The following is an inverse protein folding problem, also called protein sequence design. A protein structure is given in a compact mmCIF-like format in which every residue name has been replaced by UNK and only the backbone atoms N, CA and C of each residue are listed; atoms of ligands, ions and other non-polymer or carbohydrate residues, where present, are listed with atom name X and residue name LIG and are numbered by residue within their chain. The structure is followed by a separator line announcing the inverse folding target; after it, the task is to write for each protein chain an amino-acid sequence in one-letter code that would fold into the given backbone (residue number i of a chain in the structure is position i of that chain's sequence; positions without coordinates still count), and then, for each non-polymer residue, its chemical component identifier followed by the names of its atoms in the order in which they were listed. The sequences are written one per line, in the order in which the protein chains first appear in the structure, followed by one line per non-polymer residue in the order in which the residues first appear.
data_IF_540177010769
#
_entry.id   IF_540177010769
#
_cell.length_a   1.000
_cell.length_b   1.000
_cell.length_c   1.000
_cell.angle_alpha   90.00
_cell.angle_beta   90.00
_cell.angle_gamma   90.00
#
_symmetry.space_group_name_H-M   'P 1'
#
loop_
_entity.id
_entity.type
_entity.pdbx_description
1 polymer ?
#
# COMPACT_ATOMS: atom_id res chain seq x y z
N UNK A 1 -51.34 5.98 15.26
CA UNK A 1 -50.25 6.22 16.32
C UNK A 1 -49.13 4.97 14.87
N UNK A 2 -49.06 3.97 14.53
CA UNK A 2 -48.19 3.35 14.20
C UNK A 2 -47.12 3.43 12.37
N UNK A 3 -47.95 4.72 11.84
CA UNK A 3 -47.39 5.21 10.73
C UNK A 3 -46.41 5.99 10.61
N UNK A 4 -46.70 6.77 11.54
CA UNK A 4 -45.68 7.96 12.13
C UNK A 4 -44.23 7.34 12.67
N UNK A 5 -44.25 6.04 13.15
CA UNK A 5 -42.80 5.42 13.32
C UNK A 5 -42.49 4.78 12.14
N UNK A 6 -43.01 4.16 11.32
CA UNK A 6 -42.59 3.38 10.17
C UNK A 6 -41.54 3.94 9.06
N UNK A 7 -41.95 5.54 9.22
CA UNK A 7 -41.78 6.50 8.31
C UNK A 7 -40.10 7.08 8.56
N UNK A 8 -40.46 7.02 9.88
CA UNK A 8 -38.65 7.41 11.00
C UNK A 8 -37.92 6.42 10.59
N UNK A 9 -38.24 5.46 10.70
CA UNK A 9 -37.18 3.95 10.75
C UNK A 9 -36.52 3.87 9.25
N UNK A 10 -37.30 4.05 8.30
CA UNK A 10 -36.91 4.05 6.80
C UNK A 10 -36.26 4.95 6.74
N UNK A 11 -36.44 6.38 7.27
CA UNK A 11 -35.38 7.16 6.82
C UNK A 11 -34.11 6.89 7.13
N UNK A 12 -33.56 6.73 8.57
CA UNK A 12 -32.62 5.75 8.45
C UNK A 12 -31.95 4.79 8.09
N UNK A 13 -32.47 3.86 7.38
CA UNK A 13 -31.73 3.04 6.62
C UNK A 13 -31.05 3.70 5.12
N UNK A 14 -31.58 4.64 4.92
CA UNK A 14 -30.99 5.40 3.57
C UNK A 14 -29.63 6.30 3.89
N UNK A 15 -29.54 6.51 4.76
CA UNK A 15 -28.15 7.01 5.42
C UNK A 15 -27.21 6.36 5.14
N UNK A 16 -26.68 5.13 5.36
CA UNK A 16 -26.00 4.28 5.70
C UNK A 16 -25.14 3.94 4.34
N UNK A 17 -25.31 4.30 3.14
CA UNK A 17 -24.88 4.14 1.79
C UNK A 17 -23.69 5.20 2.26
N UNK A 18 -22.17 4.93 2.21
CA UNK A 18 -21.07 5.74 2.12
C UNK A 18 -20.64 5.10 0.94
N UNK A 19 -20.20 6.06 -0.06
CA UNK A 19 -19.34 5.51 -1.18
C UNK A 19 -18.30 4.90 -0.60
N UNK A 20 -18.10 3.92 -0.98
CA UNK A 20 -16.84 2.86 -1.00
C UNK A 20 -16.00 3.89 -2.03
N UNK A 21 -14.98 4.42 -1.46
CA UNK A 21 -13.50 4.84 -2.68
C UNK A 21 -13.12 3.55 -2.83
N UNK A 22 -13.76 3.33 -4.39
CA UNK A 22 -12.72 2.20 -4.83
C UNK A 22 -11.15 2.68 -5.41
N UNK A 23 -10.67 2.16 -4.54
CA UNK A 23 -8.92 2.56 -4.68
C UNK A 23 -8.62 1.58 -6.06
N UNK A 24 -8.33 2.79 -6.61
CA UNK A 24 -6.94 1.87 -7.73
C UNK A 24 -6.29 0.99 -7.10
N UNK A 25 -6.06 -0.44 -7.80
CA UNK A 25 -5.07 -1.36 -7.31
C UNK A 25 -3.88 -0.77 -7.58
N UNK A 26 -3.27 -0.08 -6.45
CA UNK A 26 -1.54 0.10 -6.41
C UNK A 26 -0.70 -1.18 -6.87
N UNK A 27 -0.01 -1.44 -7.51
CA UNK A 27 0.72 -2.73 -7.80
C UNK A 27 2.31 -1.82 -7.83
N UNK A 28 3.03 -2.74 -6.88
CA UNK A 28 4.23 -2.29 -7.03
C UNK A 28 4.93 -3.41 -7.73
N UNK A 29 5.59 -3.01 -8.89
CA UNK A 29 6.14 -3.82 -10.13
C UNK A 29 7.69 -3.98 -9.67
N UNK A 30 8.20 -5.06 -9.16
CA UNK A 30 9.58 -5.83 -8.77
C UNK A 30 10.19 -6.49 -10.27
N UNK A 31 9.51 -6.54 -11.29
CA UNK A 31 9.73 -7.59 -12.41
C UNK A 31 10.94 -6.50 -13.10
N UNK A 32 11.62 -5.84 -12.81
CA UNK A 32 12.83 -5.11 -13.41
C UNK A 32 13.58 -5.25 -12.51
N UNK A 33 13.49 -5.77 -11.25
CA UNK A 33 14.82 -5.76 -10.00
C UNK A 33 15.17 -7.32 -10.47
N UNK A 34 16.61 -6.83 -10.27
CA UNK A 34 18.06 -8.12 -10.80
C UNK A 34 18.08 -9.06 -9.30
N UNK A 35 18.31 -10.25 -10.36
CA UNK A 35 18.42 -11.49 -9.28
C UNK A 35 19.83 -10.74 -8.28
N UNK A 36 20.17 -11.17 -6.89
CA UNK A 36 21.23 -10.91 -6.53
C UNK A 36 21.94 -11.86 -5.58
N UNK A 37 23.59 -11.62 -6.00
CA UNK A 37 24.03 -13.41 -4.98
C UNK A 37 25.04 -13.08 -4.38
N UNK A 38 25.02 -13.17 -3.19
CA UNK A 38 25.24 -12.92 -1.76
C UNK A 38 25.80 -14.02 -1.16
N UNK A 39 27.13 -13.88 -0.68
CA UNK A 39 28.21 -14.65 0.16
C UNK A 39 27.91 -14.74 1.08
N UNK A 40 26.85 -15.15 1.32
CA UNK A 40 26.59 -15.86 3.00
C UNK A 40 25.95 -17.23 2.86
N UNK A 41 25.70 -18.04 4.05
CA UNK A 41 24.92 -19.11 4.53
C UNK A 41 23.44 -18.86 4.78
N UNK A 42 23.05 -18.16 5.79
CA UNK A 42 22.48 -17.27 6.00
C UNK A 42 21.83 -15.93 5.54
N UNK A 43 20.48 -15.71 5.51
CA UNK A 43 19.83 -14.21 5.37
C UNK A 43 18.91 -14.46 6.32
N UNK A 44 18.72 -13.16 7.29
CA UNK A 44 17.85 -12.95 8.07
C UNK A 44 17.24 -11.60 7.40
N UNK A 45 15.76 -11.53 7.51
CA UNK A 45 15.17 -10.06 7.44
C UNK A 45 14.48 -9.77 8.87
N UNK A 46 15.21 -8.56 9.32
CA UNK A 46 13.58 -8.15 10.10
C UNK A 46 12.72 -6.87 9.70
N UNK A 47 11.72 -6.96 9.93
CA UNK A 47 10.42 -6.18 9.40
C UNK A 47 10.46 -5.25 10.57
N UNK A 48 11.58 -4.24 10.72
CA UNK A 48 11.28 -2.83 11.80
C UNK A 48 10.94 -1.62 11.53
N UNK A 49 9.93 -1.56 10.76
CA UNK A 49 9.04 -0.74 9.73
C UNK A 49 7.75 -1.45 11.18
N UNK A 50 7.10 -0.05 11.24
CA UNK A 50 5.77 -0.43 12.14
C UNK A 50 4.60 0.97 11.32
N UNK A 51 4.05 0.71 10.28
CA UNK A 51 3.52 1.32 9.45
C UNK A 51 2.53 2.63 10.88
N UNK A 52 2.63 4.14 10.15
CA UNK A 52 2.37 5.16 11.05
C UNK A 52 1.01 5.38 10.18
N UNK A 53 0.00 5.64 11.39
CA UNK A 53 -1.42 5.83 10.32
C UNK A 53 -1.52 7.47 10.62
N UNK A 54 -1.55 7.61 8.76
CA UNK A 54 -1.68 9.32 9.08
C UNK A 54 -2.70 9.15 7.80
N UNK A 55 -3.50 10.83 7.65
CA UNK A 55 -4.29 10.91 6.46
C UNK A 55 -3.97 10.27 4.98
N UNK A 56 -2.24 10.39 4.87
CA UNK A 56 -1.88 10.30 3.42
C UNK A 56 -0.92 8.90 3.48
N UNK A 57 -0.99 8.32 4.20
CA UNK A 57 -0.17 6.82 4.43
C UNK A 57 -1.54 5.83 3.87
N UNK A 58 -1.34 5.00 3.08
CA UNK A 58 -1.87 4.32 1.94
C UNK A 58 -1.46 2.76 2.19
N UNK A 59 -0.68 2.50 2.89
CA UNK A 59 0.02 0.89 2.89
C UNK A 59 -1.21 0.21 3.46
N UNK A 60 -1.96 0.26 4.35
CA UNK A 60 -3.50 -0.89 4.85
C UNK A 60 -4.25 -0.76 3.71
N UNK A 61 -4.22 0.28 2.87
CA UNK A 61 -5.49 0.28 1.46
C UNK A 61 -4.75 -0.37 0.32
N UNK A 62 -3.63 -0.64 -0.03
CA UNK A 62 -2.72 -1.43 -0.67
C UNK A 62 -3.27 -2.56 -1.10
N UNK A 63 -3.40 -3.38 -1.83
CA UNK A 63 -3.70 -5.38 -1.90
C UNK A 63 -2.67 -6.02 -1.42
N UNK A 64 -1.71 -5.07 -1.37
CA UNK A 64 -0.40 -5.58 -0.67
C UNK A 64 0.97 -4.82 -0.51
N UNK A 65 1.35 -4.89 1.16
CA UNK A 65 1.67 -4.11 1.59
C UNK A 65 3.51 -3.66 1.28
N UNK A 66 3.73 -2.65 1.08
CA UNK A 66 5.21 -2.44 0.47
C UNK A 66 6.18 -3.30 1.67
N UNK A 67 6.53 -3.91 2.35
CA UNK A 67 7.22 -4.67 2.96
C UNK A 67 7.13 -6.30 2.97
N UNK A 68 5.45 -7.10 2.20
CA UNK A 68 5.64 -8.15 1.92
C UNK A 68 5.78 -7.96 0.45
N UNK A 69 5.89 -7.07 -0.38
CA UNK A 69 6.29 -7.00 -1.59
C UNK A 69 7.83 -7.22 -1.56
N UNK A 70 8.67 -6.37 -0.50
CA UNK A 70 9.88 -6.65 -0.29
C UNK A 70 10.22 -7.88 0.54
N UNK A 71 9.68 -8.43 1.01
CA UNK A 71 10.16 -9.76 1.32
C UNK A 71 9.59 -10.80 0.53
N UNK A 72 9.02 -10.74 -0.54
CA UNK A 72 8.96 -11.36 -1.33
C UNK A 72 9.80 -12.02 -3.10
N UNK A 73 10.11 -10.15 -3.09
CA UNK A 73 11.33 -10.44 -3.96
C UNK A 73 12.31 -11.02 -3.34
N UNK A 74 12.66 -10.32 -2.36
CA UNK A 74 13.86 -11.24 -1.20
C UNK A 74 14.02 -12.67 -1.45
N UNK A 75 12.69 -13.13 -0.98
CA UNK A 75 12.80 -14.78 -1.12
C UNK A 75 12.68 -15.22 -2.74
N UNK A 76 12.68 -14.21 -3.76
CA UNK A 76 12.45 -15.23 -4.81
C UNK A 76 13.61 -14.74 -5.71
N UNK A 77 14.74 -13.91 -5.50
CA UNK A 77 15.49 -12.86 -6.13
C UNK A 77 16.98 -12.79 -5.50
N UNK A 78 17.43 -13.12 -4.44
CA UNK A 78 18.15 -13.06 -3.27
C UNK A 78 19.29 -14.59 -3.37
N UNK A 79 20.19 -15.08 -4.08
CA UNK A 79 20.41 -16.52 -3.94
C UNK A 79 21.77 -16.12 -2.85
N UNK A 80 21.31 -17.30 -1.94
CA UNK A 80 22.90 -17.52 -0.95
C UNK A 80 23.68 -18.41 -1.92
N UNK A 81 25.21 -17.96 -1.79
CA UNK A 81 26.32 -19.05 -2.52
C UNK A 81 26.88 -19.31 -1.63
N UNK A 82 26.79 -18.84 -0.65
CA UNK A 82 28.39 -18.78 0.61
C UNK A 82 28.10 -19.81 1.55
N UNK A 83 28.83 -20.31 2.04
CA UNK A 83 29.07 -21.26 3.06
C UNK A 83 29.29 -21.39 4.37
N UNK A 84 29.50 -19.86 4.73
CA UNK A 84 30.03 -18.83 5.62
C UNK A 84 29.31 -17.57 6.28
N UNK A 85 29.23 -17.26 6.98
CA UNK A 85 28.42 -15.98 7.29
C UNK A 85 27.08 -15.85 7.44
N UNK A 86 26.29 -14.27 7.73
CA UNK A 86 25.10 -14.56 7.85
C UNK A 86 24.91 -13.29 7.49
N UNK A 87 24.11 -12.60 6.52
CA UNK A 87 23.46 -11.58 5.97
C UNK A 87 22.60 -11.02 7.23
N UNK A 88 21.94 -10.11 7.68
CA UNK A 88 20.77 -9.70 8.33
C UNK A 88 20.38 -8.20 7.75
N UNK A 89 19.29 -8.09 7.13
CA UNK A 89 18.37 -6.96 6.39
C UNK A 89 16.96 -6.62 7.04
N UNK A 90 17.53 -5.39 7.47
CA UNK A 90 16.79 -4.56 8.28
C UNK A 90 15.90 -3.65 7.28
N UNK A 91 14.35 -3.87 7.23
CA UNK A 91 13.87 -2.97 6.66
C UNK A 91 13.26 -1.67 7.54
N UNK A 92 13.50 -0.83 7.20
CA UNK A 92 13.59 0.40 8.50
C UNK A 92 12.69 1.15 7.97
N UNK A 93 12.20 1.70 6.54
CA UNK A 93 10.92 2.01 6.25
C UNK A 93 10.56 1.33 5.19
N UNK A 94 9.13 1.50 4.70
CA UNK A 94 7.91 1.08 3.92
C UNK A 94 6.47 1.90 3.74
N UNK A 95 7.10 3.17 3.67
CA UNK A 95 5.83 3.64 4.04
C UNK A 95 5.33 4.38 2.40
N UNK A 96 4.38 3.99 1.86
CA UNK A 96 3.85 4.86 0.72
C UNK A 96 2.70 5.90 1.04
N UNK A 97 2.76 6.79 0.73
CA UNK A 97 2.14 7.93 0.73
C UNK A 97 1.30 8.69 -0.29
N UNK A 98 0.09 9.42 -0.12
CA UNK A 98 -0.40 9.20 -1.55
C UNK A 98 -0.59 11.33 -1.08
N UNK A 99 -0.26 11.78 -2.40
CA UNK A 99 -0.41 13.01 -2.32
C UNK A 99 -1.49 13.42 -3.13
N UNK A 100 -2.15 14.81 -2.87
CA UNK A 100 -2.84 15.80 -3.71
C UNK A 100 -1.72 16.81 -4.44
N UNK A 101 -2.30 16.73 -6.04
CA UNK A 101 -1.19 17.97 -6.79
C UNK A 101 -2.66 17.95 -7.88
N UNK A 102 -2.28 19.69 -7.94
CA UNK A 102 -3.18 20.89 -8.53
C UNK A 102 -3.03 19.94 -10.08
N UNK A 103 -3.48 19.96 -10.88
CA UNK A 103 -2.91 18.94 -12.63
C UNK A 103 -3.10 20.52 -13.35
N UNK A 104 -2.56 21.52 -13.04
CA UNK A 104 -1.99 22.94 -13.89
C UNK A 104 -2.18 22.74 -15.65
N UNK A 105 -2.08 21.66 -15.92
CA UNK A 105 -2.04 21.28 -17.15
C UNK A 105 -3.85 20.94 -17.88
N UNK A 106 -4.54 20.62 -17.04
CA UNK A 106 -6.07 20.01 -16.98
C UNK A 106 -6.88 20.44 -17.90
N UNK A 107 -7.42 20.45 -18.71
CA UNK A 107 -8.32 20.71 -19.92
C UNK A 107 -9.36 21.21 -19.24
N UNK A 108 -10.61 21.33 -19.89
CA UNK A 108 -12.34 22.23 -19.02
C UNK A 108 -12.61 20.42 -18.70
N UNK A 109 -12.80 19.49 -19.25
CA UNK A 109 -13.20 18.10 -19.05
C UNK A 109 -12.16 17.39 -18.18
N UNK A 110 -10.79 18.03 -17.81
CA UNK A 110 -10.31 16.63 -16.86
C UNK A 110 -10.05 16.98 -15.61
N UNK A 111 -9.68 15.72 -14.78
CA UNK A 111 -9.70 16.05 -13.24
C UNK A 111 -8.73 17.52 -13.08
N UNK A 112 -9.00 17.87 -12.03
CA UNK A 112 -8.22 19.09 -11.75
C UNK A 112 -7.29 18.85 -10.11
N UNK A 113 -7.32 17.45 -10.05
CA UNK A 113 -6.74 17.20 -9.20
C UNK A 113 -5.96 15.28 -9.40
N UNK A 114 -4.57 15.34 -9.20
CA UNK A 114 -4.59 14.59 -9.25
C UNK A 114 -3.17 13.17 -8.13
N UNK A 115 -3.19 12.27 -8.00
CA UNK A 115 -2.71 11.55 -7.28
C UNK A 115 -0.80 11.66 -7.70
N UNK A 116 -0.01 11.73 -6.55
CA UNK A 116 1.16 11.20 -6.55
C UNK A 116 1.31 10.35 -5.50
N UNK A 117 2.05 9.26 -5.80
CA UNK A 117 2.64 8.16 -4.84
C UNK A 117 3.78 7.77 -4.89
N UNK A 118 4.54 8.08 -3.53
CA UNK A 118 6.01 7.93 -2.59
C UNK A 118 5.98 7.04 -1.88
#
# INVERSE_FOLDING_TARGET
MYLKNSFTLILFLVLSCQPVEILVPIEIDTSKLDTISINSKNIEINKKYNSVFSQNNIEEQIQKSPIDVIVEWHNKNILKIGNENKLVINILDASITKNEIENVDAKKYEEKTIYKYE
#
